data_IF_406502160751
#
_entry.id   IF_406502160751
#
_cell.length_a   1.000
_cell.length_b   1.000
_cell.length_c   1.000
_cell.angle_alpha   90.00
_cell.angle_beta   90.00
_cell.angle_gamma   90.00
#
_symmetry.space_group_name_H-M   'P 1'
#
loop_
_entity.id
_entity.type
_entity.pdbx_description
1 polymer ?
#
# COMPACT_ATOMS: atom_id res chain seq x y z
N UNK A 1 -49.31 20.05 -6.12
CA UNK A 1 -48.21 20.23 -6.26
C UNK A 1 -47.31 22.00 -6.03
N UNK A 2 -47.16 21.70 -4.29
CA UNK A 2 -47.47 23.46 -3.52
C UNK A 2 -45.16 23.71 -4.18
N UNK A 3 -44.52 23.16 -4.78
CA UNK A 3 -43.53 23.74 -5.30
C UNK A 3 -42.14 23.33 -3.83
N UNK A 4 -42.89 22.67 -2.75
CA UNK A 4 -42.09 22.65 -1.88
C UNK A 4 -40.66 21.54 -2.12
N UNK A 5 -39.70 21.59 -1.64
CA UNK A 5 -38.61 20.89 -1.66
C UNK A 5 -38.88 19.62 -1.32
N UNK A 6 -39.72 18.41 -1.28
CA UNK A 6 -39.80 17.23 -0.51
C UNK A 6 -38.86 16.92 -0.47
N UNK A 7 -38.19 16.22 1.06
CA UNK A 7 -36.80 16.04 1.47
C UNK A 7 -37.00 14.13 0.80
N UNK A 8 -35.68 13.87 0.16
CA UNK A 8 -35.77 12.48 0.14
C UNK A 8 -35.82 11.43 1.42
N UNK A 9 -36.83 10.55 1.73
CA UNK A 9 -37.21 9.69 2.89
C UNK A 9 -35.74 9.72 3.32
N UNK A 10 -35.49 9.75 4.52
CA UNK A 10 -34.23 9.64 4.86
C UNK A 10 -33.57 7.77 4.89
N UNK A 11 -33.19 7.47 3.85
CA UNK A 11 -32.26 6.34 4.21
C UNK A 11 -31.75 5.73 5.35
N UNK A 12 -32.08 4.76 6.09
CA UNK A 12 -31.20 4.22 6.75
C UNK A 12 -29.62 4.62 7.14
N UNK A 13 -29.66 5.27 8.01
CA UNK A 13 -27.83 5.82 8.61
C UNK A 13 -27.21 4.67 7.95
N UNK A 14 -26.72 4.94 7.28
CA UNK A 14 -24.88 3.70 6.59
C UNK A 14 -23.75 4.57 7.71
N UNK A 15 -23.09 3.24 7.77
CA UNK A 15 -21.84 3.74 8.91
C UNK A 15 -21.07 2.31 7.85
N UNK A 16 -19.30 2.87 7.76
CA UNK A 16 -18.62 2.21 7.33
C UNK A 16 -18.36 1.37 8.36
N UNK A 17 -17.61 0.10 7.83
CA UNK A 17 -17.42 -0.99 8.58
C UNK A 17 -15.99 -0.70 8.89
N UNK A 18 -16.02 -0.77 10.73
CA UNK A 18 -14.25 -0.35 11.18
C UNK A 18 -13.93 -1.29 10.52
N UNK A 19 -12.33 -1.23 10.03
CA UNK A 19 -11.51 -2.36 9.92
C UNK A 19 -10.80 -2.57 10.76
N UNK A 20 -10.67 -4.09 10.56
CA UNK A 20 -9.99 -4.99 11.21
C UNK A 20 -8.38 -4.45 12.10
N UNK A 21 -8.37 -4.21 13.50
CA UNK A 21 -7.01 -3.76 13.80
C UNK A 21 -6.70 -2.01 13.26
N UNK A 22 -7.93 -1.93 13.22
CA UNK A 22 -7.67 -0.03 13.38
C UNK A 22 -8.16 0.47 14.48
N UNK A 23 -7.88 2.06 14.62
CA UNK A 23 -8.05 2.61 15.52
C UNK A 23 -9.00 3.49 14.59
N UNK A 24 -10.02 4.42 15.42
CA UNK A 24 -10.81 5.79 14.79
C UNK A 24 -10.49 7.34 14.84
N UNK A 25 -9.47 7.58 14.06
CA UNK A 25 -8.87 9.17 14.88
C UNK A 25 -10.04 10.20 14.41
N UNK A 26 -10.46 10.49 15.43
CA UNK A 26 -11.38 11.62 15.22
C UNK A 26 -10.76 12.69 14.39
N UNK A 27 -11.65 13.51 13.63
CA UNK A 27 -11.02 14.90 12.78
C UNK A 27 -11.23 15.76 13.77
N UNK A 28 -10.32 16.83 13.22
CA UNK A 28 -10.48 18.07 13.93
C UNK A 28 -9.03 18.93 13.67
N UNK A 29 -9.22 20.16 14.03
CA UNK A 29 -7.88 21.36 14.29
C UNK A 29 -6.51 21.00 15.14
N UNK A 30 -5.61 21.19 14.57
CA UNK A 30 -4.54 21.04 15.54
C UNK A 30 -2.98 21.79 15.01
N UNK A 31 -2.06 22.33 15.95
CA UNK A 31 -1.26 22.75 15.52
C UNK A 31 -0.14 21.96 15.43
N UNK A 32 0.16 21.89 14.32
CA UNK A 32 1.11 20.97 13.36
C UNK A 32 2.87 21.60 13.12
N UNK A 33 3.62 20.70 13.14
CA UNK A 33 4.95 21.42 13.41
C UNK A 33 6.00 21.12 14.22
N UNK A 34 7.15 21.80 14.50
CA UNK A 34 8.07 21.95 16.06
C UNK A 34 7.52 22.85 16.42
N UNK A 35 7.55 23.14 18.00
CA UNK A 35 7.49 24.49 18.72
C UNK A 35 9.25 24.94 18.70
N UNK A 36 9.01 25.66 19.66
CA UNK A 36 10.26 26.35 20.27
C UNK A 36 11.56 25.91 20.53
N UNK A 37 12.17 24.55 20.50
CA UNK A 37 13.02 23.49 20.55
C UNK A 37 13.64 22.68 19.28
N UNK A 38 13.45 23.74 18.15
CA UNK A 38 14.22 23.01 17.07
C UNK A 38 15.59 23.67 17.34
N UNK A 39 15.95 22.61 18.08
CA UNK A 39 18.00 22.60 18.44
C UNK A 39 18.96 22.65 16.90
N UNK A 40 18.14 22.18 15.98
CA UNK A 40 19.20 22.05 14.98
C UNK A 40 18.88 23.28 13.96
N UNK A 41 17.90 24.06 14.64
CA UNK A 41 17.68 24.83 13.68
C UNK A 41 17.34 24.94 12.24
N UNK A 42 16.88 24.12 11.37
CA UNK A 42 16.45 23.51 10.19
C UNK A 42 15.40 24.19 9.85
N UNK A 43 14.73 24.93 10.57
CA UNK A 43 13.39 25.61 10.12
C UNK A 43 12.31 24.87 9.08
N UNK A 44 12.22 24.13 8.48
CA UNK A 44 11.79 22.64 7.85
C UNK A 44 10.45 22.63 8.22
N UNK A 45 10.23 22.89 9.50
CA UNK A 45 8.39 22.70 10.29
C UNK A 45 7.78 23.81 11.10
N UNK A 46 8.40 24.66 10.72
CA UNK A 46 7.36 25.79 11.53
C UNK A 46 5.89 25.50 11.91
N UNK A 47 5.00 25.74 12.91
CA UNK A 47 4.02 25.26 13.59
C UNK A 47 2.96 26.34 12.80
N UNK A 48 1.92 25.31 12.54
CA UNK A 48 1.20 26.42 11.99
C UNK A 48 -0.34 25.18 12.05
N UNK A 49 -1.59 26.07 11.91
CA UNK A 49 -3.08 25.71 12.46
C UNK A 49 -3.41 24.63 11.04
N UNK A 50 -3.34 23.41 10.71
CA UNK A 50 -3.92 22.54 10.02
C UNK A 50 -5.12 21.51 10.54
N UNK A 51 -6.39 21.84 9.75
CA UNK A 51 -7.58 20.52 9.76
C UNK A 51 -7.45 19.44 9.27
N UNK A 52 -7.47 18.40 10.04
CA UNK A 52 -7.44 16.66 9.12
C UNK A 52 -9.04 16.03 9.40
N UNK A 53 -9.64 15.45 8.52
CA UNK A 53 -11.12 15.03 8.50
C UNK A 53 -10.56 13.89 9.32
N UNK A 54 -11.80 13.19 9.69
CA UNK A 54 -11.89 11.43 10.78
C UNK A 54 -11.18 10.40 9.59
N UNK A 55 -10.54 9.62 10.17
CA UNK A 55 -10.01 8.58 9.43
C UNK A 55 -9.79 7.48 10.18
N UNK A 56 -9.50 6.23 10.02
CA UNK A 56 -9.61 5.09 10.37
C UNK A 56 -7.67 4.93 9.97
N UNK A 57 -7.08 4.46 11.14
CA UNK A 57 -5.48 4.04 10.95
C UNK A 57 -5.31 3.08 11.70
N UNK A 58 -4.61 1.98 10.95
CA UNK A 58 -3.65 1.28 11.56
C UNK A 58 -3.41 1.08 13.17
N UNK A 59 -3.72 0.32 14.10
CA UNK A 59 -2.97 0.41 15.39
C UNK A 59 -1.73 0.46 15.55
N UNK A 60 -0.96 -0.55 14.69
CA UNK A 60 0.36 -0.70 15.03
C UNK A 60 0.90 -0.85 13.43
N UNK A 61 2.72 -0.50 13.40
CA UNK A 61 2.91 -0.75 12.03
C UNK A 61 2.41 -1.99 11.47
N UNK A 62 2.47 -2.04 10.18
CA UNK A 62 2.08 -3.55 9.22
C UNK A 62 2.85 -4.42 9.60
N UNK A 63 2.77 -5.88 10.12
CA UNK A 63 3.51 -6.37 10.55
C UNK A 63 4.33 -7.63 9.54
N UNK A 64 5.03 -8.36 9.77
CA UNK A 64 5.88 -9.49 8.72
C UNK A 64 4.79 -10.42 8.28
N UNK A 65 3.90 -10.82 9.53
CA UNK A 65 2.92 -12.02 9.09
C UNK A 65 1.48 -11.19 8.34
N UNK A 66 1.21 -9.92 8.12
CA UNK A 66 0.25 -9.45 7.43
C UNK A 66 1.20 -8.83 6.07
N UNK A 67 1.99 -8.62 5.85
CA UNK A 67 2.69 -8.57 4.92
C UNK A 67 2.62 -9.36 4.13
N UNK A 68 2.91 -10.63 4.61
CA UNK A 68 2.99 -12.12 4.52
C UNK A 68 2.06 -12.62 2.96
N UNK A 69 0.62 -12.27 3.99
CA UNK A 69 -0.54 -12.40 2.76
C UNK A 69 -0.35 -12.22 1.91
N UNK A 70 0.14 -10.60 1.49
CA UNK A 70 -0.03 -9.88 0.31
C UNK A 70 1.67 -10.85 -0.25
N UNK A 71 2.02 -11.02 -0.17
CA UNK A 71 3.57 -11.49 -0.90
C UNK A 71 2.57 -12.89 -1.29
N UNK A 72 2.41 -13.60 -0.53
CA UNK A 72 1.29 -14.48 -0.48
C UNK A 72 0.41 -15.08 -1.42
N UNK A 73 -0.39 -14.15 -1.63
CA UNK A 73 -1.46 -13.40 -2.48
C UNK A 73 -1.17 -13.59 -3.69
N UNK A 74 -0.44 -13.03 -4.13
CA UNK A 74 0.46 -12.61 -5.16
C UNK A 74 1.26 -13.75 -5.62
N UNK A 75 2.33 -14.52 -5.35
CA UNK A 75 2.74 -15.78 -5.33
C UNK A 75 1.51 -16.37 -6.16
N UNK A 76 0.56 -16.84 -5.49
CA UNK A 76 -0.63 -17.96 -5.59
C UNK A 76 -1.42 -16.98 -7.15
N UNK A 77 -1.39 -16.16 -7.13
CA UNK A 77 -1.79 -15.29 -8.37
C UNK A 77 -1.10 -15.74 -9.19
N UNK A 78 -0.07 -15.28 -9.59
CA UNK A 78 1.02 -15.50 -10.59
C UNK A 78 0.99 -17.13 -10.62
N UNK A 79 1.49 -17.88 -10.07
CA UNK A 79 1.21 -19.81 -10.32
C UNK A 79 -0.34 -20.09 -10.80
N UNK A 80 -1.64 -19.35 -10.44
CA UNK A 80 -2.11 -19.51 -11.15
C UNK A 80 -2.07 -18.81 -12.36
N UNK A 81 -1.85 -18.04 -12.63
CA UNK A 81 -2.16 -17.77 -14.15
C UNK A 81 -1.32 -18.43 -15.27
N UNK A 82 -0.23 -18.58 -14.66
CA UNK A 82 0.83 -19.77 -15.06
C UNK A 82 0.28 -20.96 -15.96
N UNK A 83 -0.26 -21.44 -14.85
CA UNK A 83 -1.11 -22.88 -14.77
C UNK A 83 -2.06 -23.18 -15.76
N UNK A 84 -3.30 -21.74 -15.82
CA UNK A 84 -4.04 -21.37 -16.68
C UNK A 84 -3.33 -21.21 -17.96
N UNK A 85 -2.45 -20.14 -18.30
CA UNK A 85 -1.95 -20.22 -19.47
C UNK A 85 -1.09 -21.32 -20.14
N UNK A 86 -0.64 -22.47 -19.82
CA UNK A 86 -0.07 -23.51 -19.55
C UNK A 86 -1.47 -25.08 -20.07
N UNK A 87 -2.33 -24.96 -19.41
CA UNK A 87 -3.67 -25.59 -19.61
C UNK A 87 -4.37 -24.79 -21.30
N UNK A 88 -4.23 -23.90 -21.22
CA UNK A 88 -4.98 -23.15 -22.65
C UNK A 88 -3.77 -23.27 -23.73
N UNK A 89 -2.54 -23.71 -23.25
CA UNK A 89 -1.11 -23.89 -24.38
C UNK A 89 -1.75 -25.57 -24.78
N UNK A 90 -2.15 -26.59 -23.54
CA UNK A 90 -2.07 -27.94 -23.99
C UNK A 90 -3.60 -28.36 -24.30
N UNK A 91 -4.31 -27.78 -24.51
CA UNK A 91 -6.32 -27.86 -25.00
C UNK A 91 -6.23 -26.19 -25.56
N UNK A 92 -5.81 -25.91 -26.30
CA UNK A 92 -5.99 -24.59 -27.05
C UNK A 92 -8.56 -24.85 -27.81
N UNK A 93 -8.40 -25.67 -27.71
CA UNK A 93 -10.04 -25.88 -28.02
C UNK A 93 -10.91 -26.28 -26.77
N UNK A 94 -10.32 -25.84 -25.63
CA UNK A 94 -10.54 -26.71 -24.18
C UNK A 94 -12.06 -25.84 -24.37
N UNK A 95 -12.95 -25.71 -24.18
CA UNK A 95 -14.39 -25.01 -23.80
C UNK A 95 -14.20 -24.75 -22.32
N UNK A 96 -14.38 -23.56 -22.24
CA UNK A 96 -14.48 -23.02 -20.80
C UNK A 96 -15.76 -23.80 -19.86
N UNK A 97 -15.83 -24.86 -20.52
CA UNK A 97 -17.55 -25.46 -19.52
C UNK A 97 -15.87 -26.74 -19.11
N UNK A 98 -15.13 -26.81 -19.57
CA UNK A 98 -13.98 -28.01 -18.77
C UNK A 98 -13.01 -27.42 -17.94
N UNK A 99 -13.16 -26.03 -17.20
CA UNK A 99 -12.49 -24.86 -16.50
C UNK A 99 -13.10 -25.76 -14.74
N UNK A 100 -12.52 -26.15 -14.05
CA UNK A 100 -12.68 -26.76 -12.45
C UNK A 100 -13.05 -28.35 -12.76
N UNK A 101 -12.88 -29.25 -14.16
CA UNK A 101 -13.13 -30.54 -14.08
C UNK A 101 -11.91 -31.33 -14.49
N UNK A 102 -11.82 -32.27 -13.36
CA UNK A 102 -10.73 -33.42 -13.91
C UNK A 102 -9.34 -33.22 -12.93
N UNK A 103 -8.47 -34.13 -12.84
CA UNK A 103 -7.14 -34.45 -11.79
C UNK A 103 -6.12 -33.75 -12.35
N UNK A 104 -6.04 -32.93 -13.68
CA UNK A 104 -4.81 -32.42 -14.25
C UNK A 104 -4.69 -31.34 -14.50
N UNK A 105 -4.20 -30.78 -15.03
CA UNK A 105 -3.82 -28.72 -14.77
C UNK A 105 -5.04 -28.30 -16.39
N UNK A 106 -5.79 -28.93 -16.63
CA UNK A 106 -6.89 -28.10 -17.31
C UNK A 106 -8.18 -27.64 -16.05
N UNK A 107 -8.24 -28.00 -14.77
CA UNK A 107 -8.72 -27.37 -14.16
C UNK A 107 -8.40 -26.31 -13.38
N UNK A 108 -6.90 -25.51 -13.95
CA UNK A 108 -6.80 -23.97 -13.48
C UNK A 108 -6.81 -23.34 -15.15
N UNK A 109 -7.80 -23.98 -16.11
CA UNK A 109 -8.30 -22.90 -17.24
C UNK A 109 -8.86 -21.99 -16.70
N UNK A 110 -8.53 -21.10 -17.89
CA UNK A 110 -9.05 -19.58 -17.19
C UNK A 110 -10.84 -19.52 -17.80
N UNK A 111 -12.13 -19.46 -16.75
CA UNK A 111 -13.30 -18.69 -16.53
C UNK A 111 -13.56 -18.29 -17.31
N UNK A 112 -14.12 -18.22 -18.45
CA UNK A 112 -15.36 -17.24 -19.14
C UNK A 112 -15.82 -16.53 -18.24
N UNK A 113 -16.16 -15.26 -17.81
CA UNK A 113 -16.41 -14.15 -17.57
C UNK A 113 -17.91 -14.68 -18.25
N UNK A 114 -19.16 -15.25 -17.62
CA UNK A 114 -20.62 -15.28 -18.55
C UNK A 114 -20.54 -13.70 -18.09
N UNK A 115 -20.66 -13.07 -19.17
CA UNK A 115 -21.14 -12.04 -19.46
C UNK A 115 -22.88 -11.89 -19.34
N UNK A 116 -23.74 -12.04 -18.06
CA UNK A 116 -24.88 -12.41 -17.88
C UNK A 116 -25.08 -11.39 -19.15
N UNK A 117 -26.29 -11.84 -20.36
CA UNK A 117 -27.67 -11.30 -21.02
C UNK A 117 -26.66 -9.62 -21.99
N UNK A 118 -26.65 -10.37 -23.13
CA UNK A 118 -27.06 -8.81 -24.06
C UNK A 118 -28.62 -8.37 -23.80
N UNK A 119 -27.83 -7.14 -22.87
CA UNK A 119 -28.79 -6.27 -22.79
C UNK A 119 -28.78 -5.52 -24.29
N UNK A 120 -29.36 -5.24 -25.17
CA UNK A 120 -30.10 -4.18 -25.95
C UNK A 120 -30.06 -2.62 -25.48
N UNK A 121 -28.98 -1.97 -24.95
CA UNK A 121 -29.54 -1.30 -24.55
C UNK A 121 -28.61 0.11 -24.97
N UNK A 122 -28.85 1.31 -25.64
CA UNK A 122 -28.03 2.18 -25.83
C UNK A 122 -27.05 2.68 -25.25
N UNK A 123 -26.10 2.98 -25.46
CA UNK A 123 -24.62 2.77 -24.39
C UNK A 123 -24.89 4.20 -23.52
N UNK A 124 -24.77 3.70 -22.20
CA UNK A 124 -24.66 4.93 -21.28
C UNK A 124 -22.93 5.13 -21.28
N UNK A 125 -22.89 6.52 -21.89
CA UNK A 125 -21.48 7.35 -21.45
C UNK A 125 -21.30 7.25 -19.78
N UNK A 126 -20.02 6.09 -19.67
CA UNK A 126 -19.68 6.12 -18.64
C UNK A 126 -20.17 5.76 -17.20
N UNK A 127 -19.57 4.63 -16.80
CA UNK A 127 -20.01 4.73 -15.63
C UNK A 127 -19.37 3.39 -14.68
N UNK A 128 -18.23 2.74 -14.91
CA UNK A 128 -17.47 2.03 -13.74
C UNK A 128 -15.73 1.82 -14.31
N UNK A 129 -14.66 1.84 -13.41
CA UNK A 129 -13.76 1.06 -13.19
C UNK A 129 -14.31 -0.02 -13.82
N UNK A 130 -15.17 -1.13 -13.87
CA UNK A 130 -15.19 -2.19 -14.23
C UNK A 130 -15.00 -2.15 -15.80
N UNK A 131 -15.64 -1.23 -16.44
CA UNK A 131 -15.65 -1.03 -18.21
C UNK A 131 -14.44 -0.45 -18.77
N UNK A 132 -14.00 0.31 -17.82
CA UNK A 132 -12.37 0.70 -18.22
C UNK A 132 -11.46 -0.66 -18.03
N UNK A 133 -11.68 -1.49 -17.18
CA UNK A 133 -10.86 -2.19 -17.06
C UNK A 133 -11.15 -3.77 -18.19
N UNK A 134 -12.34 -3.58 -18.84
CA UNK A 134 -12.06 -4.53 -19.97
C UNK A 134 -12.14 -3.84 -21.38
N UNK A 135 -11.82 -2.47 -21.31
CA UNK A 135 -11.55 -1.74 -22.52
C UNK A 135 -10.78 -2.48 -23.49
N UNK A 136 -10.89 -2.44 -24.95
CA UNK A 136 -9.37 -2.75 -25.73
C UNK A 136 -8.57 -1.93 -25.30
N UNK A 137 -8.37 -0.55 -24.69
CA UNK A 137 -7.29 0.02 -24.24
C UNK A 137 -6.77 -0.31 -23.33
N UNK A 138 -7.28 -0.80 -22.30
CA UNK A 138 -6.62 -1.40 -21.31
C UNK A 138 -6.60 -3.44 -21.28
N UNK A 139 -5.80 -3.51 -22.07
CA UNK A 139 -5.22 -4.73 -22.02
C UNK A 139 -4.22 -5.59 -21.42
N UNK A 140 -4.61 -6.54 -20.28
CA UNK A 140 -3.73 -7.04 -19.41
C UNK A 140 -2.19 -8.04 -20.25
N UNK A 141 -1.23 -6.75 -20.12
CA UNK A 141 0.01 -7.39 -20.64
C UNK A 141 0.50 -8.13 -19.73
N UNK A 142 0.52 -9.45 -20.21
CA UNK A 142 1.43 -10.70 -19.37
C UNK A 142 2.80 -10.04 -18.67
N UNK A 143 2.66 -10.22 -17.87
CA UNK A 143 3.97 -9.23 -17.01
C UNK A 143 5.26 -10.46 -17.48
N UNK A 144 4.81 -11.57 -18.00
CA UNK A 144 6.07 -12.24 -18.59
C UNK A 144 6.57 -12.24 -19.67
N UNK A 145 5.70 -12.32 -20.79
CA UNK A 145 5.69 -11.98 -22.04
C UNK A 145 5.24 -11.33 -22.57
N UNK A 146 4.86 -10.19 -22.65
CA UNK A 146 4.64 -8.83 -22.61
C UNK A 146 3.60 -8.92 -23.53
N UNK A 147 2.93 -10.05 -23.85
CA UNK A 147 1.70 -9.96 -24.77
C UNK A 147 0.26 -9.95 -24.03
N UNK A 148 -0.45 -9.17 -25.07
CA UNK A 148 -1.37 -8.89 -24.32
C UNK A 148 -2.45 -10.03 -24.08
N UNK A 149 -3.49 -9.69 -22.47
CA UNK A 149 -4.20 -11.13 -22.29
C UNK A 149 -5.59 -10.73 -22.43
N UNK A 150 -6.46 -11.41 -22.95
CA UNK A 150 -7.84 -11.90 -22.64
C UNK A 150 -8.18 -11.38 -21.41
N UNK A 151 -9.37 -10.59 -20.50
CA UNK A 151 -9.18 -10.48 -19.10
C UNK A 151 -10.35 -11.66 -19.08
N UNK A 152 -9.43 -13.06 -18.57
CA UNK A 152 -10.28 -14.03 -18.07
C UNK A 152 -9.62 -14.55 -16.26
N UNK A 153 -11.14 -14.38 -15.90
CA UNK A 153 -11.12 -15.08 -14.21
C UNK A 153 -10.33 -15.87 -14.20
N UNK A 154 -9.03 -15.62 -13.10
CA UNK A 154 -8.33 -17.01 -12.24
C UNK A 154 -9.56 -17.41 -11.94
N UNK A 155 -9.09 -18.84 -11.72
CA UNK A 155 -10.71 -19.89 -10.22
C UNK A 155 -9.64 -19.86 -9.37
N UNK A 156 -9.77 -19.13 -8.29
CA UNK A 156 -9.53 -19.05 -6.95
C UNK A 156 -10.31 -20.11 -6.24
N UNK A 157 -10.83 -21.13 -6.45
CA UNK A 157 -11.59 -22.56 -5.92
C UNK A 157 -10.43 -23.51 -6.15
N UNK A 158 -9.83 -23.56 -7.00
CA UNK A 158 -8.63 -24.43 -7.32
C UNK A 158 -7.37 -24.44 -6.09
N UNK A 159 -7.03 -25.22 -5.54
CA UNK A 159 -5.70 -25.54 -4.86
C UNK A 159 -4.78 -26.14 -5.53
N UNK A 160 -3.81 -25.16 -5.13
CA UNK A 160 -2.42 -24.92 -6.05
C UNK A 160 -1.23 -26.17 -5.52
N UNK A 161 -0.96 -27.51 -6.06
CA UNK A 161 -0.45 -28.10 -5.39
C UNK A 161 1.00 -27.90 -5.44
N UNK A 162 2.14 -27.39 -4.35
CA UNK A 162 3.37 -27.51 -4.20
C UNK A 162 4.59 -28.13 -3.93
N UNK A 163 3.80 -29.48 -3.23
CA UNK A 163 4.67 -30.24 -3.27
C UNK A 163 5.07 -31.45 -4.72
N UNK A 164 6.16 -31.36 -4.85
CA UNK A 164 6.45 -31.38 -5.99
C UNK A 164 6.57 -33.17 -6.71
N UNK A 165 6.24 -34.03 -5.81
CA UNK A 165 5.67 -35.24 -5.73
C UNK A 165 4.42 -35.64 -6.00
N UNK A 166 3.45 -34.93 -5.47
CA UNK A 166 1.96 -34.66 -6.14
C UNK A 166 1.30 -33.93 -7.05
N UNK A 167 2.38 -33.87 -8.30
CA UNK A 167 2.08 -33.17 -9.55
C UNK A 167 1.15 -34.07 -10.20
N UNK A 168 0.23 -33.35 -10.67
CA UNK A 168 -0.92 -34.41 -10.92
C UNK A 168 -0.20 -34.78 -13.49
N UNK A 169 0.30 -34.57 -13.63
CA UNK A 169 0.84 -33.93 -15.14
C UNK A 169 1.86 -33.01 -15.35
N UNK A 170 2.65 -33.42 -16.50
CA UNK A 170 3.51 -33.22 -17.22
C UNK A 170 3.63 -31.77 -17.46
N UNK A 171 2.81 -30.86 -18.11
CA UNK A 171 2.64 -29.80 -18.25
C UNK A 171 2.29 -28.71 -16.66
N UNK A 172 1.81 -29.47 -15.32
CA UNK A 172 2.05 -28.47 -14.86
C UNK A 172 3.55 -29.16 -13.74
N UNK A 173 4.24 -29.77 -14.20
CA UNK A 173 5.36 -29.60 -14.19
C UNK A 173 6.53 -28.75 -14.93
N UNK A 174 5.86 -28.63 -15.66
CA UNK A 174 6.42 -27.52 -16.77
C UNK A 174 6.14 -25.97 -16.39
N UNK A 175 5.04 -25.95 -15.97
CA UNK A 175 4.68 -24.69 -15.34
C UNK A 175 5.08 -23.98 -14.15
N UNK A 176 5.19 -24.81 -13.07
CA UNK A 176 5.71 -25.01 -11.87
C UNK A 176 7.43 -24.84 -11.98
N UNK A 177 7.75 -25.22 -12.67
CA UNK A 177 9.33 -25.25 -12.81
C UNK A 177 9.97 -23.70 -13.27
N UNK A 178 8.67 -23.06 -14.13
CA UNK A 178 9.26 -21.85 -14.38
C UNK A 178 9.37 -20.44 -13.23
N UNK A 179 8.31 -21.19 -12.52
CA UNK A 179 8.51 -20.42 -10.99
C UNK A 179 9.47 -20.13 -10.23
N UNK A 180 10.66 -21.29 -10.23
CA UNK A 180 11.93 -21.35 -9.35
C UNK A 180 12.99 -20.94 -10.46
N UNK A 181 13.44 -20.26 -9.49
CA UNK A 181 15.44 -20.34 -9.75
C UNK A 181 15.72 -21.64 -10.40
N UNK A 182 16.56 -21.53 -11.59
CA UNK A 182 17.17 -22.84 -11.51
C UNK A 182 18.27 -23.62 -10.77
N UNK A 183 18.57 -24.81 -11.31
CA UNK A 183 19.24 -25.27 -10.28
C UNK A 183 21.04 -25.24 -10.25
N UNK A 184 21.28 -24.35 -11.15
CA UNK A 184 22.38 -24.03 -11.64
C UNK A 184 22.79 -22.75 -10.26
N UNK A 185 21.66 -21.57 -10.84
CA UNK A 185 21.78 -20.35 -9.90
C UNK A 185 21.68 -20.38 -7.99
N UNK A 186 20.65 -21.62 -7.89
CA UNK A 186 20.35 -21.96 -6.82
C UNK A 186 20.98 -22.22 -6.00
N UNK A 187 21.46 -20.99 -4.42
CA UNK A 187 22.12 -21.68 -3.57
C UNK A 187 22.11 -22.48 -2.41
N UNK A 188 23.48 -23.73 -2.67
CA UNK A 188 23.19 -24.75 -2.61
C UNK A 188 22.52 -25.84 -2.97
N UNK A 189 21.94 -25.12 -4.15
CA UNK A 189 20.78 -26.61 -4.87
C UNK A 189 19.64 -26.43 -4.09
N UNK A 190 19.05 -25.77 -3.22
CA UNK A 190 17.41 -26.04 -2.96
C UNK A 190 16.88 -24.97 -3.63
N UNK A 191 15.70 -25.40 -3.80
CA UNK A 191 14.65 -25.33 -4.89
C UNK A 191 14.21 -24.15 -4.30
N UNK A 192 14.24 -22.95 -4.97
CA UNK A 192 13.67 -21.76 -4.76
C UNK A 192 12.87 -21.04 -5.58
N UNK A 193 11.72 -20.21 -5.09
CA UNK A 193 10.82 -19.52 -5.40
C UNK A 193 11.27 -18.71 -6.10
N UNK A 194 11.20 -18.12 -7.40
CA UNK A 194 11.97 -16.63 -7.92
C UNK A 194 11.46 -15.20 -7.31
N UNK A 195 11.92 -14.78 -6.40
CA UNK A 195 10.98 -13.63 -5.74
C UNK A 195 11.13 -12.25 -6.71
N UNK A 196 11.57 -11.92 -8.00
CA UNK A 196 12.39 -11.58 -9.08
C UNK A 196 10.27 -11.46 -9.81
N UNK A 197 9.59 -12.83 -9.73
CA UNK A 197 8.69 -12.71 -10.58
C UNK A 197 7.64 -11.84 -9.67
N UNK A 198 7.81 -12.20 -8.25
CA UNK A 198 6.40 -11.18 -7.71
C UNK A 198 6.24 -9.70 -7.75
N UNK A 199 5.66 -9.54 -8.53
CA UNK A 199 4.99 -8.20 -9.20
C UNK A 199 3.98 -8.50 -9.22
N UNK A 200 3.30 -6.76 -8.60
CA UNK A 200 1.88 -6.57 -8.52
C UNK A 200 1.21 -5.49 -9.48
N UNK A 201 0.62 -5.80 -10.22
CA UNK A 201 -0.17 -4.53 -11.04
C UNK A 201 -1.59 -3.88 -10.30
N UNK A 202 -1.11 -2.76 -10.17
CA UNK A 202 -2.14 -1.84 -9.32
C UNK A 202 -2.30 -0.66 -10.37
N UNK A 203 -3.28 0.16 -10.43
CA UNK A 203 -3.94 1.31 -10.61
C UNK A 203 -4.10 1.86 -10.17
N UNK A 204 -4.17 3.41 -10.22
CA UNK A 204 -4.35 4.78 -8.97
C UNK A 204 -4.49 5.53 -9.95
N UNK A 205 -5.83 6.71 -9.76
CA UNK A 205 -6.31 7.76 -10.42
C UNK A 205 -5.18 8.84 -9.56
N UNK A 206 -5.11 9.36 -10.89
CA UNK A 206 -4.29 10.82 -9.51
C UNK A 206 -5.42 11.98 -9.65
N UNK A 207 -5.76 12.20 -9.00
CA UNK A 207 -7.10 12.76 -8.61
C UNK A 207 -7.14 14.20 -8.53
N UNK A 208 -5.67 14.90 -8.35
CA UNK A 208 -5.10 16.38 -8.18
C UNK A 208 -4.75 16.65 -9.85
N UNK A 209 -4.07 15.78 -10.50
CA UNK A 209 -3.92 16.07 -12.00
C UNK A 209 -5.44 16.06 -12.75
N UNK A 210 -6.09 15.45 -12.46
CA UNK A 210 -7.69 15.64 -12.95
C UNK A 210 -8.47 16.43 -12.57
N UNK A 211 -8.74 16.76 -10.98
CA UNK A 211 -9.40 18.01 -11.14
C UNK A 211 -8.71 19.15 -11.64
N UNK A 212 -7.41 19.49 -12.17
CA UNK A 212 -6.95 20.06 -12.58
C UNK A 212 -6.92 20.62 -13.95
N UNK A 213 -6.66 19.39 -15.03
CA UNK A 213 -7.01 19.55 -15.96
C UNK A 213 -7.71 18.46 -17.17
N UNK A 214 -9.02 18.02 -16.24
CA UNK A 214 -9.98 17.35 -17.18
C UNK A 214 -10.84 18.50 -17.64
N UNK A 215 -10.66 17.85 -18.88
CA UNK A 215 -11.65 18.88 -19.79
C UNK A 215 -10.85 20.02 -20.44
N UNK A 216 -9.43 19.98 -20.23
CA UNK A 216 -8.39 21.22 -20.68
C UNK A 216 -8.34 20.64 -22.16
N UNK A 217 -7.64 21.96 -23.01
CA UNK A 217 -7.27 21.06 -24.26
C UNK A 217 -5.52 20.46 -23.91
N UNK A 218 -5.35 19.37 -24.58
CA UNK A 218 -4.18 19.33 -24.90
C UNK A 218 -3.35 20.19 -25.82
N UNK A 219 -1.64 20.17 -25.53
CA UNK A 219 -1.09 20.82 -26.15
C UNK A 219 -0.04 20.43 -26.30
N UNK A 220 0.56 20.58 -27.61
CA UNK A 220 2.01 19.81 -27.89
C UNK A 220 3.25 20.45 -27.02
N UNK A 221 4.50 19.97 -27.42
CA UNK A 221 5.67 20.82 -27.05
C UNK A 221 5.88 22.11 -27.23
N UNK A 222 5.31 22.78 -28.08
CA UNK A 222 5.42 24.14 -28.80
C UNK A 222 4.03 24.69 -27.85
N UNK A 223 3.18 24.50 -27.34
CA UNK A 223 2.08 24.87 -26.66
C UNK A 223 0.70 25.33 -27.48
N UNK A 224 0.55 24.80 -28.75
CA UNK A 224 -0.42 24.38 -29.98
C UNK A 224 -1.84 23.38 -29.13
N UNK A 225 -2.93 23.56 -29.51
CA UNK A 225 -4.31 22.72 -29.28
C UNK A 225 -3.40 21.40 -30.09
N UNK A 226 -3.96 20.34 -29.58
CA UNK A 226 -3.78 18.76 -29.92
C UNK A 226 -5.09 18.75 -31.36
N UNK A 227 -5.53 18.27 -31.70
CA UNK A 227 -6.39 17.71 -32.99
C UNK A 227 -6.92 16.34 -32.93
N UNK A 228 -7.67 16.14 -33.44
CA UNK A 228 -8.19 14.55 -33.41
C UNK A 228 -7.95 14.35 -34.69
N UNK A 229 -8.54 13.25 -35.71
CA UNK A 229 -8.76 13.29 -37.24
C UNK A 229 -10.02 13.58 -38.02
N UNK A 230 -11.04 13.91 -36.85
CA UNK A 230 -12.35 14.73 -37.05
C UNK A 230 -12.06 16.43 -37.47
N UNK A 231 -10.96 17.03 -36.55
CA UNK A 231 -10.55 18.11 -36.52
C UNK A 231 -10.98 18.88 -34.83
N UNK A 232 -11.32 17.98 -34.28
CA UNK A 232 -11.88 18.55 -33.20
C UNK A 232 -11.13 18.39 -32.17
N UNK A 233 -10.41 19.52 -30.76
CA UNK A 233 -9.77 19.37 -29.77
C UNK A 233 -9.78 18.50 -29.21
N UNK A 234 -8.59 18.26 -28.87
CA UNK A 234 -8.34 16.52 -27.68
C UNK A 234 -8.38 17.23 -26.16
N UNK A 235 -8.93 16.89 -25.69
CA UNK A 235 -9.55 17.22 -23.96
C UNK A 235 -8.49 16.57 -23.05
N UNK A 236 -7.98 16.41 -22.30
CA UNK A 236 -7.80 15.72 -21.16
C UNK A 236 -9.48 15.25 -21.15
N UNK A 237 -9.57 13.91 -20.88
CA UNK A 237 -10.07 12.84 -20.37
C UNK A 237 -9.67 12.06 -18.91
N UNK A 238 -10.67 11.64 -18.35
CA UNK A 238 -10.15 10.61 -17.26
C UNK A 238 -8.91 9.84 -17.25
N UNK A 239 -8.97 8.35 -18.53
CA UNK A 239 -7.96 7.79 -18.52
C UNK A 239 -6.71 8.50 -18.88
N UNK A 240 -6.54 9.89 -19.14
CA UNK A 240 -5.36 10.70 -18.93
C UNK A 240 -4.90 10.90 -17.64
N UNK A 241 -5.32 10.27 -16.58
CA UNK A 241 -5.03 10.98 -15.11
C UNK A 241 -5.17 8.92 -14.66
N UNK A 242 -5.27 8.03 -15.28
CA UNK A 242 -4.72 6.57 -14.30
C UNK A 242 -3.74 6.75 -14.87
N UNK A 243 -2.88 6.43 -13.43
CA UNK A 243 -1.45 5.67 -13.51
C UNK A 243 -1.48 4.73 -13.53
N UNK A 244 -1.32 3.72 -14.51
CA UNK A 244 -1.05 2.48 -14.48
C UNK A 244 0.80 2.14 -14.18
N UNK A 245 0.88 1.17 -12.94
CA UNK A 245 2.39 0.82 -13.23
C UNK A 245 2.23 -0.06 -14.40
N UNK A 246 3.62 0.01 -14.96
CA UNK A 246 3.91 -1.00 -15.91
C UNK A 246 3.36 0.56 -17.75
N UNK A 247 2.95 0.92 -17.50
CA UNK A 247 2.88 2.16 -18.67
C UNK A 247 4.15 3.05 -18.81
N UNK A 248 4.61 3.70 -19.60
CA UNK A 248 5.45 4.59 -19.81
C UNK A 248 7.24 4.19 -19.21
N UNK A 249 7.24 3.06 -19.24
CA UNK A 249 8.80 2.03 -18.47
C UNK A 249 9.08 2.10 -17.10
N UNK A 250 7.30 2.16 -16.56
CA UNK A 250 7.03 2.61 -14.85
C UNK A 250 6.80 0.47 -15.01
N UNK A 251 8.32 -0.53 -14.29
CA UNK A 251 7.62 -1.67 -14.22
C UNK A 251 7.04 -1.52 -12.99
N UNK A 252 6.60 -2.78 -13.04
CA UNK A 252 5.28 -3.70 -11.69
C UNK A 252 6.01 -3.70 -10.89
N UNK A 253 5.87 -2.72 -9.40
CA UNK A 253 6.44 -3.06 -8.28
C UNK A 253 6.78 -4.40 -7.43
N UNK A 254 8.25 -4.83 -7.52
CA UNK A 254 8.10 -5.62 -7.04
C UNK A 254 7.41 -6.14 -5.40
N UNK A 255 6.64 -6.81 -5.09
CA UNK A 255 6.44 -6.95 -3.94
C UNK A 255 7.03 -7.76 -2.62
N UNK A 256 8.16 -8.73 -2.78
CA UNK A 256 8.78 -8.91 -2.04
C UNK A 256 9.85 -7.84 -1.44
N UNK A 257 9.63 -7.82 0.06
CA UNK A 257 10.72 -6.81 0.75
C UNK A 257 12.01 -7.07 0.13
N UNK A 258 13.26 -6.05 0.38
CA UNK A 258 14.55 -6.11 0.17
C UNK A 258 14.94 -7.05 1.78
N UNK A 259 15.63 -8.05 1.66
CA UNK A 259 15.94 -8.43 2.78
C UNK A 259 17.30 -8.37 3.32
N UNK A 260 18.04 -8.14 2.38
CA UNK A 260 19.72 -8.11 2.28
C UNK A 260 19.91 -6.12 2.69
N UNK A 261 18.73 -5.76 3.19
CA UNK A 261 18.45 -4.17 4.06
C UNK A 261 19.65 -4.02 4.98
N UNK A 262 19.42 -5.23 6.04
CA UNK A 262 20.27 -5.71 7.61
C UNK A 262 21.84 -5.61 7.06
N UNK A 263 22.17 -6.48 5.94
CA UNK A 263 23.09 -6.78 5.94
C UNK A 263 24.07 -5.16 5.33
N UNK A 264 23.39 -4.96 4.31
CA UNK A 264 24.01 -3.41 3.88
C UNK A 264 23.93 -2.15 4.81
N UNK A 265 22.73 -2.03 5.68
CA UNK A 265 22.73 -1.13 6.64
C UNK A 265 23.83 -1.57 7.88
N UNK A 266 23.94 -2.42 8.04
CA UNK A 266 24.77 -2.95 9.16
C UNK A 266 26.12 -4.00 8.69
N UNK A 267 27.01 -3.71 8.38
CA UNK A 267 28.18 -5.08 8.35
C UNK A 267 28.98 -5.54 9.04
N UNK A 268 28.59 -5.53 10.36
CA UNK A 268 29.19 -6.46 11.38
C UNK A 268 28.57 -7.20 11.66
N UNK A 269 27.37 -7.73 11.36
CA UNK A 269 26.13 -8.38 12.05
C UNK A 269 26.06 -9.46 11.04
N UNK A 270 27.23 -9.79 10.34
CA UNK A 270 26.41 -11.22 9.34
C UNK A 270 25.83 -12.42 9.66
N UNK A 271 26.29 -12.94 11.14
CA UNK A 271 25.97 -14.15 11.29
C UNK A 271 24.78 -13.66 12.67
N UNK A 272 24.05 -12.41 12.41
CA UNK A 272 22.93 -11.97 13.01
C UNK A 272 21.72 -13.40 13.33
N UNK A 273 20.93 -14.09 13.39
CA UNK A 273 19.51 -14.41 13.01
C UNK A 273 18.48 -13.65 12.13
N UNK A 274 18.06 -12.43 12.96
CA UNK A 274 17.40 -11.30 12.97
C UNK A 274 17.73 -10.75 11.53
N UNK A 275 18.95 -10.81 11.15
CA UNK A 275 19.67 -10.17 9.58
C UNK A 275 19.60 -11.31 8.67
N UNK A 276 19.61 -12.74 8.95
CA UNK A 276 19.79 -13.63 7.95
C UNK A 276 17.92 -14.14 7.00
N UNK A 277 17.01 -13.88 8.72
CA UNK A 277 15.54 -14.58 8.27
C UNK A 277 14.63 -13.50 8.80
N UNK A 278 15.12 -12.39 8.78
CA UNK A 278 13.64 -11.41 9.56
C UNK A 278 11.63 -11.96 9.16
N UNK A 279 12.62 -11.83 7.79
CA UNK A 279 10.72 -11.22 7.16
C UNK A 279 9.94 -12.92 7.19
N UNK A 280 10.99 -14.06 6.85
CA UNK A 280 9.99 -15.44 7.23
C UNK A 280 9.86 -16.06 8.48
N UNK A 281 10.89 -15.77 9.43
CA UNK A 281 11.10 -16.76 10.64
C UNK A 281 9.88 -16.23 11.48
N UNK A 282 9.36 -17.12 12.04
CA UNK A 282 7.87 -17.37 12.67
C UNK A 282 8.29 -16.69 14.19
N UNK A 283 9.03 -16.46 14.79
CA UNK A 283 9.55 -15.60 16.16
C UNK A 283 9.47 -13.98 15.63
N UNK A 284 9.48 -13.35 14.27
CA UNK A 284 9.35 -12.37 13.71
C UNK A 284 8.02 -11.70 13.10
N UNK A 285 6.93 -12.39 13.34
CA UNK A 285 6.06 -12.50 12.37
C UNK A 285 5.08 -11.39 12.56
N UNK A 286 4.96 -11.38 14.26
CA UNK A 286 4.19 -9.71 14.78
C UNK A 286 5.20 -8.60 14.54
N UNK A 287 6.50 -8.53 14.20
CA UNK A 287 7.35 -7.25 14.17
C UNK A 287 7.05 -6.46 13.24
N UNK A 288 7.44 -5.28 12.73
CA UNK A 288 7.37 -5.07 12.12
C UNK A 288 7.84 -5.27 10.35
N UNK A 289 7.29 -4.99 9.17
CA UNK A 289 8.08 -5.28 8.21
C UNK A 289 8.97 -4.09 7.49
N UNK A 290 9.43 -4.11 7.35
CA UNK A 290 10.90 -3.61 7.17
C UNK A 290 11.78 -4.10 5.53
N UNK A 291 12.48 -3.00 4.87
CA UNK A 291 12.30 -3.56 3.54
C UNK A 291 11.88 -3.46 2.15
N UNK A 292 10.94 -2.23 2.96
CA UNK A 292 9.97 -2.17 1.80
C UNK A 292 10.17 -0.82 1.68
N UNK A 293 9.91 -0.62 0.15
CA UNK A 293 9.80 1.08 -0.34
C UNK A 293 8.40 1.55 -0.51
N UNK A 294 8.48 2.80 -0.70
CA UNK A 294 7.23 3.72 -1.11
C UNK A 294 6.34 2.96 -1.89
N UNK A 295 6.43 2.83 -2.56
CA UNK A 295 5.92 2.08 -4.03
C UNK A 295 5.19 0.65 -3.68
N UNK A 296 6.10 -0.70 -2.78
CA UNK A 296 5.75 -1.55 -2.32
C UNK A 296 4.64 -1.54 -0.90
N UNK A 297 4.58 -0.42 -0.42
CA UNK A 297 3.86 -0.13 0.68
C UNK A 297 2.54 0.68 -0.01
N UNK A 298 2.20 0.81 -0.88
CA UNK A 298 1.16 1.49 -1.96
C UNK A 298 0.68 0.65 -2.40
N UNK A 299 1.23 -0.73 -2.75
CA UNK A 299 0.72 -2.02 -3.73
C UNK A 299 0.23 -2.43 -2.75
N UNK A 300 0.63 -2.65 -1.25
CA UNK A 300 0.16 -3.50 -0.24
C UNK A 300 -0.96 -2.61 0.31
N UNK A 301 -1.51 -1.33 -0.03
CA UNK A 301 -2.86 -0.35 0.24
C UNK A 301 -3.77 -0.88 -0.45
N UNK A 302 -3.20 -1.09 -1.64
CA UNK A 302 -4.13 -1.29 -3.00
C UNK A 302 -4.79 -3.10 -2.75
N UNK A 303 -4.25 -3.89 -2.43
CA UNK A 303 -3.97 -4.91 -2.81
C UNK A 303 -4.97 -5.50 -1.18
N UNK A 304 -4.96 -4.36 -0.33
CA UNK A 304 -5.24 -4.52 1.10
C UNK A 304 -7.33 -4.04 0.68
N UNK A 305 -7.29 -3.20 -0.21
CA UNK A 305 -8.63 -2.72 -0.35
C UNK A 305 -9.16 -3.55 -1.57
N UNK A 306 -8.80 -4.21 -2.54
CA UNK A 306 -9.11 -5.06 -3.16
C UNK A 306 -9.71 -6.51 -2.66
N UNK A 307 -8.94 -6.71 -1.79
CA UNK A 307 -9.16 -7.75 -1.12
C UNK A 307 -10.39 -8.01 -0.09
N UNK A 308 -10.51 -6.52 0.94
CA UNK A 308 -11.66 -6.10 1.39
C UNK A 308 -13.18 -6.19 0.39
N UNK A 309 -12.98 -5.20 -0.52
CA UNK A 309 -13.87 -5.36 -1.94
C UNK A 309 -14.63 -6.30 -1.79
N UNK A 310 -13.20 -7.40 -2.46
CA UNK A 310 -14.11 -8.41 -3.32
C UNK A 310 -14.37 -9.17 -1.93
N UNK A 311 -14.25 -9.36 -0.49
CA UNK A 311 -14.65 -10.30 0.08
C UNK A 311 -16.55 -9.79 0.37
N UNK A 312 -16.64 -8.55 0.26
CA UNK A 312 -17.76 -7.81 0.54
C UNK A 312 -18.99 -7.75 -0.32
N UNK A 313 -18.19 -7.81 -1.75
CA UNK A 313 -19.34 -8.23 -3.17
C UNK A 313 -19.67 -9.46 -2.92
N UNK A 314 -19.65 -10.66 -2.47
CA UNK A 314 -19.87 -12.05 -2.01
C UNK A 314 -20.81 -11.69 -0.99
N UNK A 315 -21.14 -10.60 -0.10
CA UNK A 315 -22.07 -10.67 0.78
C UNK A 315 -23.69 -10.44 0.27
N UNK A 316 -24.44 -10.70 1.41
CA UNK A 316 -26.35 -10.47 0.78
C UNK A 316 -26.29 -9.42 0.07
N UNK A 317 -25.63 -7.91 1.17
CA UNK A 317 -25.53 -7.00 0.92
C UNK A 317 -24.38 -6.39 0.20
N UNK A 318 -24.31 -6.36 -0.98
CA UNK A 318 -22.74 -5.70 -1.07
C UNK A 318 -22.31 -4.62 -1.11
N UNK A 319 -21.53 -4.03 -0.79
CA UNK A 319 -20.83 -2.81 -0.10
C UNK A 319 -19.66 -2.54 -0.65
N UNK A 320 -18.98 -1.43 -0.71
CA UNK A 320 -17.61 -0.91 -1.27
C UNK A 320 -16.71 -0.22 -0.02
N UNK A 321 -15.71 -0.59 0.03
CA UNK A 321 -15.21 0.98 1.54
C UNK A 321 -14.21 1.65 0.32
N UNK A 322 -14.13 2.67 1.11
CA UNK A 322 -13.05 3.50 0.47
C UNK A 322 -11.20 2.84 0.92
N UNK A 323 -10.70 3.37 -0.13
CA UNK A 323 -9.09 2.53 -0.62
C UNK A 323 -8.48 3.09 0.49
N UNK A 324 -7.53 1.85 1.46
CA UNK A 324 -6.81 2.15 2.32
C UNK A 324 -5.58 3.05 1.41
N UNK A 325 -4.72 3.51 1.97
CA UNK A 325 -3.63 4.42 1.52
C UNK A 325 -2.43 4.91 3.07
N UNK A 326 -1.16 5.17 2.06
CA UNK A 326 -0.21 5.71 3.31
C UNK A 326 -1.18 7.18 4.24
N UNK A 327 -0.84 6.92 5.16
CA UNK A 327 -1.18 8.35 6.21
C UNK A 327 -0.45 9.58 4.90
N UNK A 328 -1.29 11.04 5.06
CA UNK A 328 -0.75 12.07 4.81
C UNK A 328 0.44 12.80 5.93
N UNK A 329 1.24 13.48 5.77
CA UNK A 329 2.32 14.02 6.98
C UNK A 329 0.90 14.28 7.95
N UNK A 330 -0.03 15.42 7.98
CA UNK A 330 -0.54 15.72 8.78
C UNK A 330 -1.64 15.26 9.39
N UNK A 331 -1.82 14.20 8.65
CA UNK A 331 -3.14 12.54 9.67
C UNK A 331 -2.20 11.97 10.25
N UNK A 332 -0.61 11.81 9.96
CA UNK A 332 0.17 10.88 10.69
C UNK A 332 0.49 11.47 11.96
N UNK A 333 0.87 12.86 11.56
CA UNK A 333 1.57 14.05 12.97
C UNK A 333 -0.15 13.92 14.50
N UNK A 334 -1.26 13.89 13.49
CA UNK A 334 -2.46 14.38 14.26
C UNK A 334 -2.64 13.29 14.99
N UNK A 335 -2.91 12.34 14.53
CA UNK A 335 -2.91 10.75 14.94
C UNK A 335 -1.82 10.80 16.02
N UNK A 336 -0.18 10.82 15.88
CA UNK A 336 0.36 10.45 16.62
C UNK A 336 0.58 11.38 18.44
N UNK A 337 -0.37 12.88 18.04
CA UNK A 337 -0.32 13.50 18.77
C UNK A 337 -1.44 12.66 20.17
N UNK A 338 -2.48 12.25 19.41
CA UNK A 338 -3.62 11.24 20.32
C UNK A 338 -3.98 12.59 21.09
N UNK A 339 -4.46 13.54 20.42
CA UNK A 339 -5.49 14.77 21.23
C UNK A 339 -4.90 15.37 21.94
N UNK A 340 -3.54 15.30 22.52
CA UNK A 340 -2.56 16.21 23.01
C UNK A 340 -2.43 17.40 22.36
N UNK A 341 -2.80 18.53 23.17
CA UNK A 341 -2.08 19.74 22.47
C UNK A 341 -0.47 19.95 22.68
N UNK A 342 0.33 20.50 21.64
CA UNK A 342 1.43 20.39 21.66
C UNK A 342 2.49 19.71 22.22
N UNK A 343 2.19 18.45 22.58
CA UNK A 343 2.97 17.44 22.83
C UNK A 343 4.36 17.05 22.31
N UNK A 344 5.27 16.91 22.51
CA UNK A 344 6.97 16.46 22.06
C UNK A 344 6.61 15.33 21.59
N UNK A 345 6.16 14.46 22.63
CA UNK A 345 6.20 12.83 22.16
C UNK A 345 4.95 12.12 22.40
N UNK A 346 4.66 11.07 21.68
CA UNK A 346 2.70 10.61 21.62
C UNK A 346 2.08 10.46 23.26
N UNK A 347 2.96 9.90 24.29
CA UNK A 347 2.73 9.88 25.43
C UNK A 347 2.60 11.09 26.63
N UNK A 348 2.88 12.56 25.97
CA UNK A 348 2.69 13.95 26.01
C UNK A 348 3.72 14.74 27.04
N UNK A 349 4.79 13.43 27.33
CA UNK A 349 6.33 14.33 28.20
C UNK A 349 6.92 14.66 27.39
N UNK A 350 7.61 15.35 27.96
CA UNK A 350 8.81 16.40 27.48
C UNK A 350 9.96 14.95 27.22
N UNK A 351 10.37 14.13 27.43
CA UNK A 351 11.41 13.19 27.74
C UNK A 351 10.58 11.70 27.12
N UNK A 352 11.55 10.98 26.63
CA UNK A 352 11.71 9.72 25.74
C UNK A 352 11.90 8.64 27.37
N UNK A 353 12.16 8.98 28.40
CA UNK A 353 11.92 8.04 29.58
C UNK A 353 11.31 8.61 30.60
N UNK A 354 10.61 7.97 30.98
CA UNK A 354 9.38 8.01 32.48
C UNK A 354 10.10 8.72 33.56
N UNK A 355 9.54 8.76 34.60
CA UNK A 355 10.18 9.52 35.85
C UNK A 355 10.57 8.49 36.67
N UNK A 356 10.14 7.02 36.32
CA UNK A 356 11.17 5.69 37.19
C UNK A 356 12.04 5.16 36.02
N UNK A 357 12.50 6.21 35.41
CA UNK A 357 13.62 5.75 34.25
C UNK A 357 13.36 4.88 33.35
N UNK A 358 12.14 4.40 33.09
CA UNK A 358 12.45 3.67 31.53
C UNK A 358 12.05 4.08 30.53
N UNK A 359 12.51 3.30 29.52
CA UNK A 359 12.55 4.10 28.26
C UNK A 359 10.79 3.87 27.89
N UNK A 360 10.33 4.45 27.22
CA UNK A 360 9.03 5.17 26.30
C UNK A 360 8.77 4.95 24.92
N UNK A 361 9.84 4.14 24.25
CA UNK A 361 9.83 3.85 22.82
C UNK A 361 11.65 2.85 22.73
N UNK A 362 11.26 2.67 22.01
CA UNK A 362 12.38 1.78 20.85
C UNK A 362 12.82 2.92 19.95
N UNK A 363 14.29 3.46 20.57
CA UNK A 363 15.24 3.63 19.67
C UNK A 363 16.80 3.63 20.46
N UNK A 364 17.91 4.40 20.12
CA UNK A 364 19.33 4.51 20.41
C UNK A 364 19.30 5.53 21.46
N UNK A 365 19.19 5.40 22.64
CA UNK A 365 18.96 6.13 24.03
C UNK A 365 20.46 6.91 24.59
N UNK A 366 21.53 5.68 24.39
CA UNK A 366 22.67 5.91 24.95
C UNK A 366 23.71 5.79 23.90
N UNK A 367 25.01 6.61 23.79
CA UNK A 367 26.27 5.94 23.33
C UNK A 367 26.93 5.36 23.97
N UNK A 368 26.91 3.92 23.01
CA UNK A 368 28.12 2.80 23.95
C UNK A 368 26.98 1.89 24.19
N UNK A 369 25.78 1.96 24.74
CA UNK A 369 25.08 0.95 25.32
C UNK A 369 23.87 1.39 24.19
N UNK A 370 23.08 0.34 23.17
CA UNK A 370 22.34 0.68 21.97
C UNK A 370 20.88 -0.18 22.50
N UNK A 371 21.17 -0.85 23.50
CA UNK A 371 20.06 -1.93 23.83
C UNK A 371 19.23 -1.79 25.67
N UNK A 372 19.68 -0.62 26.12
CA UNK A 372 19.18 0.09 27.13
C UNK A 372 18.23 0.08 27.42
N UNK A 373 17.21 0.38 25.89
CA UNK A 373 15.82 0.50 25.97
C UNK A 373 15.09 -1.03 26.15
N UNK A 374 15.91 -1.65 26.29
CA UNK A 374 15.37 -3.21 26.26
C UNK A 374 15.74 -4.18 24.69
N UNK A 375 15.55 -3.25 23.60
CA UNK A 375 16.34 -3.82 22.36
C UNK A 375 17.43 -2.72 21.62
N UNK A 376 17.97 -4.09 20.62
CA UNK A 376 19.13 -3.23 19.87
C UNK A 376 18.16 -3.21 18.18
N UNK A 377 17.19 -3.98 18.01
CA UNK A 377 16.87 -3.72 16.72
C UNK A 377 15.32 -3.10 16.88
N UNK A 378 14.45 -3.61 15.82
CA UNK A 378 12.98 -3.77 15.87
C UNK A 378 12.65 -4.60 17.10
N UNK A 379 11.39 -4.48 17.56
CA UNK A 379 10.52 -5.08 18.54
C UNK A 379 9.20 -4.91 18.17
N UNK A 380 8.72 -6.48 18.82
CA UNK A 380 6.84 -6.36 18.23
C UNK A 380 6.54 -5.10 18.25
N UNK A 381 5.09 -5.37 17.44
CA UNK A 381 4.64 -3.84 17.45
C UNK A 381 3.46 -3.67 18.76
N UNK A 382 3.33 -4.15 19.55
CA UNK A 382 2.43 -3.94 20.37
C UNK A 382 3.36 -3.54 21.73
N UNK A 383 4.93 -3.27 21.53
CA UNK A 383 5.66 -3.41 22.63
C UNK A 383 5.60 -2.50 23.24
N UNK A 384 5.17 -1.48 23.46
CA UNK A 384 4.95 0.16 24.41
C UNK A 384 3.70 0.64 24.17
N UNK A 385 3.61 0.89 25.55
CA UNK A 385 2.17 1.52 25.66
C UNK A 385 1.38 2.43 24.27
N UNK A 386 0.43 2.29 24.39
CA UNK A 386 -0.61 3.09 23.12
C UNK A 386 -0.44 4.60 23.34
N UNK A 387 -0.63 5.31 22.50
CA UNK A 387 -1.47 6.98 23.23
C UNK A 387 -2.62 7.20 22.85
N UNK A 388 -3.51 8.31 23.32
CA UNK A 388 -4.67 8.22 23.60
C UNK A 388 -5.59 7.98 22.65
N UNK A 389 -5.01 7.90 21.32
CA UNK A 389 -5.88 7.25 20.22
C UNK A 389 -6.09 5.84 19.96
N UNK A 390 -4.82 4.54 21.14
CA UNK A 390 -4.92 3.20 20.72
C UNK A 390 -4.04 3.08 19.94
N UNK A 391 -3.29 4.04 19.31
CA UNK A 391 -1.87 3.74 18.25
C UNK A 391 -1.03 3.30 19.09
N UNK A 392 -0.03 2.30 18.69
CA UNK A 392 1.26 1.90 19.42
C UNK A 392 2.08 2.21 18.46
N UNK A 393 3.27 2.09 18.87
CA UNK A 393 4.75 2.82 18.62
C UNK A 393 5.20 3.89 17.24
N UNK A 394 4.47 5.09 17.73
CA UNK A 394 4.06 5.92 17.19
C UNK A 394 5.56 7.45 17.38
N UNK A 395 6.23 6.71 17.99
CA UNK A 395 7.59 7.09 18.43
C UNK A 395 8.50 6.20 18.56
N UNK A 396 9.77 5.92 17.57
CA UNK A 396 10.67 5.17 17.40
C UNK A 396 10.15 3.43 16.88
N UNK A 397 10.87 2.46 16.96
CA UNK A 397 10.52 1.53 16.60
C UNK A 397 11.05 1.24 15.01
N UNK A 398 9.86 1.77 13.85
CA UNK A 398 10.39 1.90 12.56
C UNK A 398 10.06 3.07 12.37
N UNK A 399 10.64 4.03 11.19
CA UNK A 399 10.14 5.39 10.90
C UNK A 399 8.99 4.17 9.82
N UNK A 400 8.09 5.75 9.40
CA UNK A 400 7.25 5.38 8.74
C UNK A 400 6.69 5.87 7.22
N UNK A 401 6.33 5.16 6.42
CA UNK A 401 6.27 6.25 5.21
C UNK A 401 4.98 6.62 5.16
N UNK A 402 5.26 7.66 4.64
CA UNK A 402 3.79 8.80 4.41
C UNK A 402 3.45 9.08 2.92
N UNK A 403 2.36 9.59 2.59
CA UNK A 403 2.06 10.01 1.16
C UNK A 403 2.18 10.88 0.39
N UNK A 404 3.07 11.82 1.43
CA UNK A 404 3.69 13.09 1.32
C UNK A 404 5.08 13.38 0.63
N UNK A 405 5.05 13.94 -0.47
CA UNK A 405 6.19 14.08 -0.73
C UNK A 405 6.69 15.31 -0.62
N UNK A 406 8.14 15.60 -0.18
CA UNK A 406 9.02 16.16 0.39
C UNK A 406 8.99 17.25 -0.57
N UNK A 407 8.72 18.78 0.69
CA UNK A 407 8.91 20.13 -0.11
C UNK A 407 8.85 20.99 1.11
N UNK A 408 9.86 21.96 0.75
CA UNK A 408 10.55 22.78 2.03
C UNK A 408 9.40 23.81 2.04
N UNK A 409 8.87 24.49 1.34
CA UNK A 409 7.63 25.20 1.18
C UNK A 409 6.20 25.23 1.42
N UNK A 410 5.87 23.36 1.55
CA UNK A 410 4.64 22.78 2.12
C UNK A 410 3.99 23.85 2.81
N UNK A 411 4.66 24.01 4.23
CA UNK A 411 4.56 24.53 5.62
C UNK A 411 3.98 25.65 5.55
N UNK A 412 4.47 26.57 4.26
CA UNK A 412 4.43 28.08 4.22
C UNK A 412 3.03 27.95 3.27
N UNK A 413 2.75 27.66 2.23
CA UNK A 413 2.17 27.84 0.64
C UNK A 413 0.85 26.28 0.75
N UNK A 414 0.93 25.32 1.72
CA UNK A 414 0.72 24.21 1.39
C UNK A 414 -1.23 24.64 2.45
N UNK A 415 -2.28 24.13 1.38
CA UNK A 415 -3.98 24.00 2.32
C UNK A 415 -3.59 23.82 3.96
N UNK A 416 -4.49 24.60 4.50
CA UNK A 416 -4.87 24.11 5.77
C UNK A 416 -5.48 23.31 5.76
N UNK A 417 -6.59 23.23 5.15
CA UNK A 417 -7.36 21.35 4.73
C UNK A 417 -7.04 20.67 4.67
N UNK A 418 -6.86 19.54 5.12
CA UNK A 418 -6.25 18.38 4.92
C UNK A 418 -4.41 18.49 3.65
N UNK A 419 -3.36 18.70 4.55
CA UNK A 419 -2.62 19.37 3.74
C UNK A 419 -1.84 18.00 2.70
N UNK A 420 -1.59 17.90 1.93
CA UNK A 420 -0.87 17.02 1.56
C UNK A 420 0.07 17.81 0.15
N UNK A 421 0.78 17.29 0.06
CA UNK A 421 1.99 17.62 -1.45
C UNK A 421 1.66 16.14 -1.97
N UNK A 422 1.36 15.93 -2.93
CA UNK A 422 1.11 14.63 -4.16
C UNK A 422 2.06 15.50 -5.47
N UNK A 423 3.32 14.59 -5.42
CA UNK A 423 3.97 14.94 -6.08
C UNK A 423 4.68 13.63 -6.31
N UNK A 424 4.25 13.26 -7.49
CA UNK A 424 4.70 11.76 -8.26
C UNK A 424 6.11 11.45 -8.43
N UNK A 425 6.63 12.82 -9.13
CA UNK A 425 7.89 13.22 -9.48
C UNK A 425 8.80 13.67 -8.85
N UNK A 426 8.69 13.47 -7.70
CA UNK A 426 9.42 13.87 -6.43
C UNK A 426 9.52 12.74 -5.81
N UNK A 427 10.56 12.38 -5.50
CA UNK A 427 11.32 10.53 -5.40
C UNK A 427 11.38 10.60 -3.77
N UNK A 428 11.71 11.91 -3.13
CA UNK A 428 11.55 12.49 -1.59
C UNK A 428 10.36 12.12 -1.03
N UNK A 429 10.14 11.17 -0.13
CA UNK A 429 8.79 11.09 0.63
C UNK A 429 8.97 11.18 2.29
N UNK A 430 8.34 11.77 2.56
CA UNK A 430 8.24 12.02 3.96
C UNK A 430 8.59 10.80 5.02
N UNK A 431 9.35 10.65 5.88
CA UNK A 431 9.09 9.58 6.91
C UNK A 431 8.93 10.04 8.44
N UNK A 432 7.99 9.84 8.90
CA UNK A 432 7.97 9.86 10.84
C UNK A 432 8.30 9.28 11.25
N UNK A 433 8.05 9.44 13.09
CA UNK A 433 7.90 8.77 14.14
C UNK A 433 9.77 8.42 14.44
N UNK A 434 10.33 8.33 13.45
CA UNK A 434 11.81 8.17 14.08
C UNK A 434 12.18 6.65 14.30
N UNK A 435 13.36 5.96 14.74
CA UNK A 435 13.14 4.71 14.55
C UNK A 435 14.02 3.93 15.92
N UNK A 436 14.85 2.66 15.70
CA UNK A 436 15.34 1.98 16.62
C UNK A 436 16.85 2.18 16.29
N UNK A 437 17.23 2.85 15.20
CA UNK A 437 18.68 3.93 14.97
C UNK A 437 18.88 4.65 15.28
N UNK A 438 17.60 5.67 15.41
CA UNK A 438 17.96 7.33 15.84
C UNK A 438 17.73 7.45 17.03
N UNK A 439 18.37 8.75 17.47
CA UNK A 439 18.08 9.65 18.94
C UNK A 439 17.51 10.12 19.58
N UNK A 440 16.58 10.09 20.48
CA UNK A 440 15.13 10.83 21.26
C UNK A 440 15.14 12.07 20.10
N UNK A 441 15.46 12.94 19.13
CA UNK A 441 15.50 14.33 18.20
C UNK A 441 14.45 13.84 17.50
N UNK A 442 14.72 12.46 17.02
CA UNK A 442 13.68 12.33 15.76
C UNK A 442 12.19 11.42 16.30
N UNK A 443 12.28 10.85 17.12
CA UNK A 443 11.23 10.53 18.12
C UNK A 443 9.99 11.42 18.50
N UNK A 444 10.35 12.80 18.24
CA UNK A 444 9.82 14.04 18.63
C UNK A 444 8.49 13.94 17.06
N UNK A 445 7.09 14.01 17.63
CA UNK A 445 6.44 13.66 16.51
C UNK A 445 6.28 14.63 15.87
N UNK A 446 6.63 16.39 16.05
CA UNK A 446 6.76 17.49 14.97
C UNK A 446 8.11 17.33 13.80
N UNK A 447 9.08 16.09 14.51
CA UNK A 447 10.46 15.90 13.84
C UNK A 447 9.93 15.53 12.42
N UNK A 448 10.65 16.05 11.07
CA UNK A 448 10.83 15.50 9.70
C UNK A 448 11.49 15.11 8.91
N UNK A 449 11.37 14.34 8.63
CA UNK A 449 12.59 13.43 7.73
C UNK A 449 12.07 12.80 6.50
N UNK A 450 12.77 12.15 5.65
CA UNK A 450 12.77 12.03 4.22
C UNK A 450 13.59 10.78 3.59
N UNK A 451 12.82 9.97 3.21
CA UNK A 451 13.70 8.88 2.32
C UNK A 451 13.35 8.74 0.28
N UNK A 452 14.26 8.44 -0.41
CA UNK A 452 13.52 8.19 -1.40
C UNK A 452 12.63 7.26 -1.60
N UNK A 453 11.89 7.32 -2.71
CA UNK A 453 10.74 6.57 -2.74
C UNK A 453 11.04 4.64 -3.01
N UNK A 454 11.98 5.06 -3.96
CA UNK A 454 12.84 3.17 -4.48
C UNK A 454 13.75 3.03 -3.87
N UNK A 455 14.11 3.28 -2.34
CA UNK A 455 14.92 2.85 -1.65
C UNK A 455 14.21 2.04 0.00
N UNK A 456 15.13 0.94 0.29
CA UNK A 456 14.51 0.02 1.22
C UNK A 456 15.24 0.49 2.13
N UNK A 457 14.78 -0.06 3.57
CA UNK A 457 15.85 0.43 4.89
C UNK A 457 15.53 -0.59 5.64
N UNK A 458 16.42 -1.28 6.60
CA UNK A 458 16.07 -1.88 7.54
C UNK A 458 15.44 -0.74 8.53
N UNK A 459 15.13 0.26 9.02
CA UNK A 459 14.33 0.74 10.02
C UNK A 459 13.32 1.89 9.34
N UNK A 460 13.05 1.06 8.18
CA UNK A 460 11.36 2.10 7.44
C UNK A 460 10.54 0.84 7.61
N UNK A 461 9.15 1.12 7.58
CA UNK A 461 8.09 0.37 7.94
C UNK A 461 6.81 1.65 6.89
N UNK A 462 5.79 0.99 8.02
CA UNK A 462 4.41 1.90 7.07
C UNK A 462 3.38 1.43 7.79
N UNK A 463 2.04 2.38 8.10
CA UNK A 463 1.02 1.56 8.88
C UNK A 463 0.14 2.01 7.65
N UNK A 464 -1.38 1.96 7.46
CA UNK A 464 -1.94 2.23 6.61
C UNK A 464 -3.20 3.18 6.94
N UNK A 465 -4.27 3.96 6.46
CA UNK A 465 -5.66 4.72 6.83
C UNK A 465 -6.14 4.33 5.93
N UNK A 466 -7.41 4.85 6.15
CA UNK A 466 -8.89 4.50 5.61
C UNK A 466 -9.71 5.23 5.93
N UNK A 467 -10.53 6.82 4.99
CA UNK A 467 -11.11 7.28 5.11
C UNK A 467 -12.50 7.14 5.64
N UNK A 468 -12.17 7.75 6.89
CA UNK A 468 -14.14 7.33 7.37
C UNK A 468 -15.16 8.22 6.96
N UNK A 469 -16.08 7.37 6.54
CA UNK A 469 -17.41 7.92 5.83
C UNK A 469 -18.24 7.50 6.86
N UNK A 470 -18.97 8.67 7.50
CA UNK A 470 -19.89 8.31 8.18
C UNK A 470 -20.05 9.93 9.18
N UNK A 471 -21.21 9.88 9.89
CA UNK A 471 -21.19 10.72 10.95
C UNK A 471 -20.73 10.65 12.48
N UNK A 472 -19.99 11.36 12.50
CA UNK A 472 -18.71 11.25 14.10
C UNK A 472 -19.53 11.44 15.83
N UNK A 473 -20.63 11.72 15.50
CA UNK A 473 -21.42 12.12 16.71
C UNK A 473 -22.97 11.56 16.70
N UNK A 474 -21.84 10.73 17.18
CA UNK A 474 -22.74 8.73 17.64
C UNK A 474 -21.50 7.95 18.42
#
# INVERSE_FOLDING_TARGET
>A
DRGELVGIKAKKKWFSEKPYGTALIPGGSFTMGKQDEDIVGTLNTPTRTVTVRPFYMDETEITNNEYKEFVYWVRDSITRTYLAMKAQETNPNGTTDDAGKGDNISRFAFSSNKTSKEANTEEPEFDSYKEWNTSEEYQDINIFTNQAITITSLDWSQEIIWDKKAFPDEPYVAAMNKLYISKEDAAGGIRTFDTKLLRYKYVQLDAESAARKYGVVKKDSDGNPLFDDDGNEITYSRKDFIINSGKNGIEFPLVYPDTTVWIRDFNYSYNDPMHQDYFHHQAYGDYPVVGVTWDQANAFCDWRTKKKNDYLKGKRNPTTVPKFRLPTEAEWEYAARGGLLFSKYPWGGPSAVSDRGCFLANFKPVRGDYAVDGALYTVEAKSYNANDYGLYNMAGNVSEWTSTAYNLSSYYMGSTMNPNVENRNNKRKIIRGGSWKDVAYFLEVGTRDYEYADTARSFIGFRTVQDYIGDINK
#
